data_IF_789646337072
#
_entry.id   IF_789646337072
#
_cell.length_a   1.000
_cell.length_b   1.000
_cell.length_c   1.000
_cell.angle_alpha   90.00
_cell.angle_beta   90.00
_cell.angle_gamma   90.00
#
_symmetry.space_group_name_H-M   'P 1'
#
loop_
_entity.id
_entity.type
_entity.pdbx_description
1 polymer ?
#
# COMPACT_ATOMS: atom_id res chain seq x y z
N UNK A 1 13.84 -7.74 -7.11
CA UNK A 1 13.72 -7.44 -6.02
C UNK A 1 12.73 -8.14 -5.23
N UNK A 2 13.24 -9.08 -4.52
CA UNK A 2 12.63 -10.19 -3.61
C UNK A 2 10.92 -9.05 -2.83
N UNK A 3 10.05 -9.65 -3.38
CA UNK A 3 8.74 -8.69 -2.40
C UNK A 3 8.71 -9.27 -1.21
N UNK A 4 9.73 -8.77 -0.42
CA UNK A 4 9.86 -9.01 1.09
C UNK A 4 9.13 -8.15 1.53
N UNK A 5 8.71 -8.02 3.56
CA UNK A 5 8.35 -6.84 3.56
C UNK A 5 9.23 -5.58 3.76
N UNK A 6 10.64 -6.03 4.38
CA UNK A 6 11.97 -5.33 4.75
C UNK A 6 11.89 -4.23 3.25
N UNK A 7 12.00 -5.20 2.07
CA UNK A 7 12.21 -4.67 0.74
C UNK A 7 11.48 -4.06 0.21
N UNK A 8 10.07 -4.08 0.84
CA UNK A 8 9.29 -3.17 0.36
C UNK A 8 9.41 -1.39 1.05
N UNK A 9 9.35 -2.16 2.12
CA UNK A 9 9.53 -0.67 2.82
C UNK A 9 10.88 0.48 2.83
N UNK A 10 11.68 -0.85 2.32
CA UNK A 10 13.35 -0.26 2.16
C UNK A 10 12.86 0.65 0.98
N UNK A 11 12.56 0.78 0.19
CA UNK A 11 12.16 1.01 -1.26
C UNK A 11 11.09 2.30 -0.92
N UNK A 12 10.46 2.15 -0.33
CA UNK A 12 9.55 3.71 0.24
C UNK A 12 10.00 4.70 1.31
N UNK A 13 11.47 4.37 2.04
CA UNK A 13 11.88 4.93 2.47
C UNK A 13 13.11 5.81 1.55
N UNK A 14 13.46 4.62 0.61
CA UNK A 14 14.43 5.52 -0.25
C UNK A 14 13.99 6.70 -1.28
N UNK A 15 12.91 6.59 -1.05
CA UNK A 15 11.25 7.79 -1.75
C UNK A 15 11.09 9.22 -0.56
N UNK A 16 11.66 9.20 0.12
CA UNK A 16 11.05 9.70 1.04
C UNK A 16 10.03 9.80 2.31
N UNK A 17 9.35 8.48 2.26
CA UNK A 17 8.79 7.89 3.17
C UNK A 17 9.14 7.80 4.40
N UNK A 18 8.66 7.99 5.97
CA UNK A 18 9.20 7.84 7.32
C UNK A 18 8.32 6.97 7.78
N UNK A 19 9.18 5.71 8.64
CA UNK A 19 7.84 5.28 9.14
C UNK A 19 7.82 6.05 10.87
N UNK A 20 5.90 5.48 11.09
CA UNK A 20 5.10 6.46 12.03
C UNK A 20 4.63 5.38 12.99
N UNK A 21 5.00 4.05 12.77
CA UNK A 21 4.38 3.07 13.11
C UNK A 21 5.42 1.77 12.56
N UNK A 22 5.91 1.10 13.78
CA UNK A 22 6.52 -0.43 13.22
C UNK A 22 6.68 -1.30 14.31
N UNK A 23 6.26 -2.77 13.36
CA UNK A 23 6.19 -3.86 14.39
C UNK A 23 6.65 -5.27 13.74
N UNK A 24 7.09 -6.41 14.00
CA UNK A 24 7.22 -7.20 13.83
C UNK A 24 5.86 -7.78 12.24
N UNK A 25 4.83 -6.90 12.68
CA UNK A 25 3.62 -7.74 11.64
C UNK A 25 3.10 -6.48 10.42
N UNK A 26 3.71 -5.85 11.17
CA UNK A 26 3.50 -4.01 10.40
C UNK A 26 4.06 -2.87 10.29
N UNK A 27 4.67 -2.40 9.21
CA UNK A 27 5.22 -0.73 9.10
C UNK A 27 4.29 0.36 8.17
N UNK A 28 4.03 1.29 9.22
CA UNK A 28 2.84 2.58 8.60
C UNK A 28 3.90 3.18 8.59
N UNK A 29 3.95 3.68 6.78
CA UNK A 29 5.03 4.81 6.53
C UNK A 29 3.72 6.05 5.95
N UNK A 30 4.64 7.40 6.50
CA UNK A 30 3.64 8.65 5.40
C UNK A 30 4.91 9.84 4.67
N UNK A 31 4.42 10.48 4.51
CA UNK A 31 5.40 11.49 3.13
C UNK A 31 4.89 12.54 3.85
N UNK A 32 5.96 13.76 3.72
CA UNK A 32 5.96 14.94 4.46
C UNK A 32 5.38 15.81 3.24
N UNK A 33 5.57 15.57 1.76
CA UNK A 33 5.54 16.49 0.62
C UNK A 33 4.08 16.05 0.59
N UNK A 34 3.10 14.79 1.05
CA UNK A 34 2.33 13.77 0.46
C UNK A 34 1.31 13.88 1.72
N UNK A 35 1.08 15.47 2.59
CA UNK A 35 0.02 14.94 3.69
C UNK A 35 -1.46 14.12 3.18
N UNK A 36 -1.56 13.15 4.33
CA UNK A 36 -2.83 12.62 4.24
C UNK A 36 -2.32 11.25 3.58
N UNK A 37 -1.07 10.62 2.80
CA UNK A 37 -0.80 9.78 2.24
C UNK A 37 -0.47 8.51 3.15
N UNK A 38 -0.95 7.83 3.69
CA UNK A 38 -0.39 6.51 4.32
C UNK A 38 -0.32 5.44 3.34
N UNK A 39 0.97 4.40 3.68
CA UNK A 39 1.15 3.30 2.97
C UNK A 39 1.55 2.27 4.24
N UNK A 40 0.86 1.53 4.58
CA UNK A 40 1.00 0.20 4.96
C UNK A 40 1.44 -1.46 4.85
N UNK A 41 2.42 -1.57 4.99
CA UNK A 41 2.91 -2.90 4.64
C UNK A 41 2.79 -3.86 5.89
N UNK A 42 1.91 -4.78 5.63
CA UNK A 42 2.10 -5.86 6.61
C UNK A 42 3.06 -7.10 6.08
N UNK A 43 2.96 -8.38 6.52
CA UNK A 43 3.28 -9.64 6.18
C UNK A 43 2.91 -10.29 4.59
N UNK A 44 2.03 -9.73 4.21
CA UNK A 44 1.58 -10.28 2.99
C UNK A 44 1.24 -9.02 2.42
N UNK A 45 0.21 -7.99 2.36
CA UNK A 45 0.14 -6.60 1.53
C UNK A 45 0.70 -5.92 1.70
N UNK A 46 0.27 -5.26 0.90
CA UNK A 46 0.96 -3.34 0.98
C UNK A 46 -0.80 -2.66 0.52
N UNK A 47 -1.08 -2.14 1.38
CA UNK A 47 -1.85 -0.71 1.33
C UNK A 47 -1.53 0.61 1.06
N UNK A 48 -2.35 1.41 0.82
CA UNK A 48 -2.43 2.44 0.13
C UNK A 48 -3.27 3.03 0.68
N UNK A 49 -3.68 4.39 1.62
CA UNK A 49 -4.69 4.98 1.59
C UNK A 49 -4.75 6.17 1.73
N UNK A 50 -5.32 7.37 1.22
CA UNK A 50 -5.43 8.56 0.96
C UNK A 50 -6.04 9.27 1.93
N UNK A 51 -6.49 10.20 2.90
CA UNK A 51 -7.49 10.61 3.56
C UNK A 51 -8.45 9.77 4.68
N UNK A 52 -7.66 8.68 4.88
CA UNK A 52 -8.71 7.58 5.28
C UNK A 52 -9.12 6.54 4.60
N UNK A 53 -8.82 6.66 3.04
CA UNK A 53 -9.42 6.34 1.73
C UNK A 53 -8.19 4.79 1.59
N UNK A 54 -8.84 3.94 1.31
CA UNK A 54 -7.90 2.97 0.32
C UNK A 54 -7.90 3.09 -0.97
N UNK A 55 -6.86 3.49 -1.79
CA UNK A 55 -6.71 3.68 -3.00
C UNK A 55 -5.74 2.38 -3.84
N UNK A 56 -5.27 1.59 -3.50
CA UNK A 56 -4.58 0.65 -3.86
C UNK A 56 -4.13 -0.53 -2.45
N UNK A 57 -4.42 -2.00 -2.92
CA UNK A 57 -4.07 -3.10 -2.48
C UNK A 57 -3.58 -3.71 -2.88
N UNK A 58 -2.32 -4.51 -2.92
CA UNK A 58 -1.37 -5.56 -3.64
C UNK A 58 -1.16 -6.40 -2.89
N UNK A 59 -0.98 -7.65 -3.13
CA UNK A 59 -0.38 -8.87 -2.58
C UNK A 59 1.38 -8.28 -2.93
N UNK A 60 2.26 -8.99 -2.00
CA UNK A 60 3.96 -8.74 -2.35
C UNK A 60 4.43 -9.40 -3.48
N UNK A 61 4.34 -10.59 -3.62
CA UNK A 61 4.28 -11.16 -5.00
C UNK A 61 4.08 -10.18 -6.25
N UNK A 62 3.13 -9.48 -6.21
CA UNK A 62 2.42 -8.65 -7.84
C UNK A 62 2.88 -7.44 -7.20
N UNK A 63 3.93 -7.14 -6.20
CA UNK A 63 3.99 -5.46 -5.51
C UNK A 63 4.58 -5.00 -6.53
N UNK A 64 4.69 -3.92 -7.37
CA UNK A 64 5.53 -3.30 -8.05
C UNK A 64 5.26 -1.38 -7.47
N UNK A 65 6.89 -1.10 -7.89
CA UNK A 65 6.65 0.71 -6.92
C UNK A 65 6.09 1.60 -7.75
N UNK A 66 6.22 1.36 -8.75
CA UNK A 66 6.45 2.42 -10.37
C UNK A 66 4.40 2.80 -10.33
N UNK A 67 4.00 1.17 -10.02
CA UNK A 67 2.65 1.23 -10.38
C UNK A 67 2.05 2.00 -8.55
N UNK A 68 2.58 1.17 -7.82
CA UNK A 68 2.05 2.36 -6.39
C UNK A 68 2.67 3.72 -6.55
N UNK A 69 3.75 4.19 -7.22
CA UNK A 69 3.56 5.46 -6.69
C UNK A 69 2.64 6.33 -7.90
N UNK A 70 2.37 5.92 -9.17
CA UNK A 70 1.09 6.07 -10.03
C UNK A 70 0.18 6.29 -9.35
N UNK A 71 -0.46 5.60 -8.49
CA UNK A 71 -2.00 5.47 -7.78
C UNK A 71 -2.15 6.53 -6.99
N UNK A 72 -0.18 6.74 -6.30
CA UNK A 72 -0.41 8.01 -5.47
C UNK A 72 -0.27 9.62 -6.20
N UNK A 73 0.28 9.71 -7.53
CA UNK A 73 0.28 10.70 -8.72
C UNK A 73 -1.25 10.69 -8.78
N UNK A 74 -1.99 9.86 -8.78
CA UNK A 74 -3.31 10.02 -9.35
C UNK A 74 -4.53 10.44 -8.65
N UNK A 75 -5.25 12.16 -8.71
CA UNK A 75 -6.49 12.28 -7.85
C UNK A 75 -7.63 11.33 -8.00
N UNK A 76 -7.66 10.67 -8.81
CA UNK A 76 -9.12 10.17 -9.72
C UNK A 76 -9.11 8.73 -9.01
N UNK A 77 -8.07 7.72 -8.11
CA UNK A 77 -8.38 6.60 -8.20
C UNK A 77 -9.95 6.08 -7.10
N UNK A 78 -10.91 5.99 -7.75
CA UNK A 78 -12.14 5.33 -6.62
C UNK A 78 -11.83 4.10 -6.53
N UNK A 79 -11.77 3.27 -5.50
CA UNK A 79 -11.51 1.52 -5.44
C UNK A 79 -12.54 1.20 -6.58
N UNK A 80 -11.31 -0.22 -7.42
CA UNK A 80 -12.13 -0.71 -7.66
C UNK A 80 -12.91 -2.02 -6.55
N UNK A 81 -13.88 -2.27 -6.67
CA UNK A 81 -14.35 -3.22 -5.53
C UNK A 81 -14.37 -4.45 -6.05
N UNK A 82 -13.13 -5.09 -5.24
CA UNK A 82 -13.40 -6.34 -5.15
C UNK A 82 -14.57 -7.34 -4.85
N UNK A 83 -15.12 -8.00 -5.65
CA UNK A 83 -15.95 -8.60 -6.09
C UNK A 83 -15.73 -9.71 -5.01
N UNK A 84 -16.64 -9.94 -3.64
CA UNK A 84 -16.61 -11.05 -2.91
C UNK A 84 -17.47 -11.99 -3.87
N UNK A 85 -16.81 -13.09 -4.49
CA UNK A 85 -18.15 -13.98 -5.62
C UNK A 85 -19.20 -14.11 -4.28
N UNK A 86 -20.62 -13.65 -4.28
CA UNK A 86 -21.53 -14.47 -3.60
C UNK A 86 -21.42 -15.84 -4.56
N UNK A 87 -20.97 -16.77 -3.54
CA UNK A 87 -21.61 -18.25 -4.45
C UNK A 87 -22.47 -19.00 -3.40
N UNK A 88 -23.44 -18.97 -3.47
CA UNK A 88 -24.99 -19.61 -2.44
C UNK A 88 -25.35 -19.95 -3.10
N UNK A 89 -26.15 -20.87 -2.77
CA UNK A 89 -27.24 -22.48 -3.77
C UNK A 89 -26.16 -23.32 -3.88
N UNK A 90 -26.23 -24.71 -3.99
CA UNK A 90 -27.23 -25.65 -2.82
C UNK A 90 -26.73 -26.43 -1.38
#
# INVERSE_FOLDING_TARGET
MDGTHEGIVQAFRSRGFRPVYETSAITILTHPDHPGVEVRVGTVYVVIERDGREIYRIHHDRFDMAEALRRLGDPTTSPSSGTAESGEYT
#
